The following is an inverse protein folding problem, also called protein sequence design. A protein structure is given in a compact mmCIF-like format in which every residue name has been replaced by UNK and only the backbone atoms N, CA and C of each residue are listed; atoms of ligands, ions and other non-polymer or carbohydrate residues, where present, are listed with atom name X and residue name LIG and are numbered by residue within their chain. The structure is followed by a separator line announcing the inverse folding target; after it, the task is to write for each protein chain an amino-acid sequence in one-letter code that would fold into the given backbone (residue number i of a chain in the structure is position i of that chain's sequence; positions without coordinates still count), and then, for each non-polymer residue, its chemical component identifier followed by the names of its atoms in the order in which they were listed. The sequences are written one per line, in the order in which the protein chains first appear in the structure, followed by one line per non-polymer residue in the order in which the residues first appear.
data_IF_005941323686
#
_entry.id   IF_005941323686
#
_cell.length_a   1.000
_cell.length_b   1.000
_cell.length_c   1.000
_cell.angle_alpha   90.00
_cell.angle_beta   90.00
_cell.angle_gamma   90.00
#
_symmetry.space_group_name_H-M   'P 1'
#
loop_
_entity.id
_entity.type
_entity.pdbx_description
1 polymer ?
#
# COMPACT_ATOMS: atom_id res chain seq x y z
N UNK A 1 5.10 -12.51 7.53
CA UNK A 1 6.73 -13.39 7.42
C UNK A 1 6.16 -14.72 6.74
N UNK A 2 5.24 -15.17 7.42
CA UNK A 2 4.87 -16.55 7.40
C UNK A 2 4.36 -16.75 5.79
N UNK A 3 4.16 -15.75 5.18
CA UNK A 3 4.05 -15.69 3.38
C UNK A 3 5.03 -16.11 2.47
N UNK A 4 6.26 -16.42 3.05
CA UNK A 4 7.43 -16.41 2.16
C UNK A 4 8.00 -17.54 2.81
N UNK A 5 8.22 -18.39 3.96
CA UNK A 5 9.17 -19.45 4.83
C UNK A 5 9.98 -18.42 5.13
N UNK A 6 9.74 -17.67 5.65
CA UNK A 6 11.28 -16.34 6.08
C UNK A 6 11.83 -16.36 5.02
N UNK A 7 11.93 -16.55 3.87
CA UNK A 7 12.99 -16.48 2.79
C UNK A 7 11.98 -15.39 1.56
N UNK A 8 12.58 -14.03 1.95
CA UNK A 8 11.93 -13.12 1.09
C UNK A 8 13.61 -12.34 0.52
N UNK A 9 13.77 -11.72 -0.99
CA UNK A 9 14.75 -11.28 -0.98
C UNK A 9 14.69 -10.04 -0.96
N UNK A 10 13.81 -9.15 -0.93
CA UNK A 10 13.38 -8.04 -0.71
C UNK A 10 12.18 -7.53 0.01
N UNK A 11 12.22 -6.76 0.37
CA UNK A 11 11.30 -5.73 1.02
C UNK A 11 11.14 -4.31 0.63
N UNK A 12 10.16 -3.18 0.08
CA UNK A 12 10.10 -2.27 -0.23
C UNK A 12 9.02 -1.77 0.85
N UNK A 13 9.08 -0.97 1.86
CA UNK A 13 7.87 -0.74 2.44
C UNK A 13 7.66 1.05 2.75
N UNK A 14 6.61 1.52 2.19
CA UNK A 14 5.95 3.14 1.95
C UNK A 14 5.67 3.28 3.08
N UNK A 15 5.78 4.23 3.95
CA UNK A 15 4.87 4.77 5.38
C UNK A 15 5.45 6.57 5.40
N UNK A 16 4.28 7.20 5.29
CA UNK A 16 4.18 8.69 5.15
C UNK A 16 4.29 9.16 6.47
N UNK A 17 3.99 8.77 7.69
CA UNK A 17 3.86 8.85 8.78
C UNK A 17 4.66 9.04 9.53
N UNK A 18 5.67 9.99 10.13
CA UNK A 18 7.18 10.53 11.06
C UNK A 18 7.12 9.28 11.63
N UNK A 19 6.02 9.10 12.78
CA UNK A 19 5.98 8.42 13.77
C UNK A 19 6.00 7.02 13.49
N UNK A 20 4.97 6.33 12.36
CA UNK A 20 5.33 5.25 11.98
C UNK A 20 6.31 4.61 11.42
N UNK A 21 7.34 5.75 10.68
CA UNK A 21 8.45 5.65 10.34
C UNK A 21 9.44 5.32 11.25
N UNK A 22 9.66 5.81 12.66
CA UNK A 22 9.98 5.83 13.86
C UNK A 22 9.98 4.58 14.00
N UNK A 23 8.67 4.02 14.37
CA UNK A 23 8.39 2.35 14.57
C UNK A 23 8.67 1.60 13.94
N UNK A 24 8.77 1.94 12.68
CA UNK A 24 9.68 0.59 11.38
C UNK A 24 11.08 0.72 11.94
N UNK A 25 11.96 1.54 12.05
CA UNK A 25 13.08 2.01 12.08
C UNK A 25 13.37 0.95 13.60
N UNK A 26 12.85 1.53 14.43
CA UNK A 26 12.50 0.71 16.07
C UNK A 26 12.69 -1.17 15.72
N UNK A 27 11.75 -1.44 14.92
CA UNK A 27 11.76 -2.53 14.77
C UNK A 27 12.38 -3.59 13.81
N UNK A 28 13.24 -2.52 12.80
CA UNK A 28 14.19 -3.01 11.89
C UNK A 28 15.64 -3.12 12.72
N UNK A 29 15.65 -2.52 13.65
CA UNK A 29 16.99 -2.25 14.55
C UNK A 29 17.08 -3.70 15.42
N UNK A 30 15.32 -3.73 15.67
CA UNK A 30 15.86 -5.20 16.71
C UNK A 30 14.90 -6.03 16.00
N UNK A 31 15.66 -6.70 14.65
CA UNK A 31 15.19 -7.64 13.65
C UNK A 31 16.22 -7.25 12.66
N UNK A 32 17.79 -8.14 13.12
CA UNK A 32 18.99 -7.99 11.76
C UNK A 32 18.63 -8.59 10.05
N UNK A 33 17.76 -9.79 10.04
CA UNK A 33 17.59 -10.55 9.18
C UNK A 33 16.66 -9.80 8.22
N UNK A 34 15.56 -8.73 8.94
CA UNK A 34 14.52 -8.54 8.36
C UNK A 34 14.76 -6.56 7.61
N UNK A 35 15.89 -6.48 8.27
CA UNK A 35 16.45 -5.07 8.04
C UNK A 35 17.31 -5.31 6.67
N UNK A 36 17.78 -6.28 6.55
CA UNK A 36 19.09 -6.74 5.51
C UNK A 36 18.28 -7.03 3.98
N UNK A 37 17.14 -7.10 4.77
CA UNK A 37 15.86 -7.51 3.03
C UNK A 37 15.16 -5.98 2.77
N UNK A 38 14.78 -5.14 3.82
CA UNK A 38 13.93 -4.15 4.13
C UNK A 38 14.25 -2.88 3.66
N UNK A 39 14.12 -1.96 2.36
CA UNK A 39 14.40 -0.71 2.58
C UNK A 39 12.67 -0.27 2.65
N UNK A 40 13.38 0.79 3.90
CA UNK A 40 11.90 1.70 4.70
C UNK A 40 12.05 3.24 3.95
N UNK A 41 11.25 3.54 2.96
CA UNK A 41 10.74 4.74 2.07
C UNK A 41 10.13 5.36 2.80
N UNK A 42 10.16 6.63 3.37
CA UNK A 42 9.12 7.44 4.13
C UNK A 42 8.26 8.33 3.06
N UNK A 43 7.63 7.82 2.00
CA UNK A 43 7.05 8.44 1.47
C UNK A 43 5.47 7.92 1.02
N UNK A 44 4.29 8.56 1.11
CA UNK A 44 2.91 7.56 0.78
C UNK A 44 2.93 7.83 -0.79
N UNK A 45 1.98 6.31 -1.11
CA UNK A 45 2.03 5.88 -2.53
C UNK A 45 0.93 6.58 -3.65
N UNK A 46 1.48 6.99 -4.14
CA UNK A 46 -0.13 7.73 -5.12
C UNK A 46 0.25 7.62 -6.57
N UNK A 47 -0.44 7.54 -7.54
CA UNK A 47 -0.03 7.73 -9.41
C UNK A 47 1.14 8.29 -9.23
N UNK A 48 1.67 9.44 -8.86
CA UNK A 48 2.80 9.99 -9.09
C UNK A 48 3.66 10.48 -8.33
N UNK A 49 4.89 11.05 -7.94
CA UNK A 49 5.51 11.82 -7.24
C UNK A 49 4.97 13.21 -6.90
N UNK A 50 4.36 13.79 -5.74
CA UNK A 50 4.06 14.64 -5.58
C UNK A 50 3.78 15.11 -4.08
N UNK A 51 3.22 16.13 -3.65
CA UNK A 51 2.93 16.24 -2.26
C UNK A 51 1.61 16.24 -2.02
N UNK A 52 0.97 15.80 -0.81
CA UNK A 52 -0.59 15.31 -0.25
C UNK A 52 -0.72 16.50 1.09
N UNK A 53 -1.68 17.01 1.25
CA UNK A 53 -2.01 17.02 2.45
C UNK A 53 -2.64 16.42 3.67
N UNK A 54 -2.16 15.36 4.49
CA UNK A 54 -2.87 14.80 5.21
C UNK A 54 -3.25 15.35 6.74
N UNK A 55 -4.70 14.94 7.19
CA UNK A 55 -4.93 15.23 8.38
C UNK A 55 -5.00 14.13 9.47
N UNK A 56 -4.31 14.18 10.63
CA UNK A 56 -4.09 12.68 11.47
C UNK A 56 -5.43 13.35 12.28
N UNK A 57 -6.30 12.50 12.20
CA UNK A 57 -7.97 12.35 12.89
C UNK A 57 -7.44 11.31 14.28
N UNK A 58 -6.61 10.82 14.21
CA UNK A 58 -6.25 9.98 15.64
C UNK A 58 -4.61 10.17 16.00
N UNK A 59 -4.40 10.20 17.01
CA UNK A 59 -2.90 10.22 17.87
C UNK A 59 -2.06 8.80 17.59
N UNK A 60 -2.88 7.48 16.47
CA UNK A 60 -2.56 6.37 16.83
C UNK A 60 -2.35 5.52 15.06
N UNK A 61 -2.44 6.70 14.27
CA UNK A 61 -2.21 6.22 12.66
C UNK A 61 -3.67 5.81 12.09
N UNK A 62 -4.33 4.96 13.15
CA UNK A 62 -5.49 4.32 12.14
C UNK A 62 -6.44 4.63 11.31
N UNK A 63 -6.50 5.77 11.53
CA UNK A 63 -7.72 6.90 10.63
C UNK A 63 -6.85 7.61 9.88
N UNK A 64 -6.78 7.82 8.68
CA UNK A 64 -5.49 8.82 8.31
C UNK A 64 -5.80 9.17 7.02
N UNK A 65 -7.13 10.12 6.24
CA UNK A 65 -7.31 10.28 4.80
C UNK A 65 -6.95 11.50 4.06
N UNK A 66 -7.25 11.42 3.23
CA UNK A 66 -6.49 13.08 2.06
C UNK A 66 -7.60 13.97 2.14
N UNK A 67 -6.91 14.94 2.37
CA UNK A 67 -7.71 16.56 2.49
C UNK A 67 -7.43 17.53 1.57
N UNK A 68 -8.34 18.41 1.82
CA UNK A 68 -8.29 19.56 1.30
C UNK A 68 -7.45 20.73 2.45
N UNK A 69 -6.95 21.49 1.89
CA UNK A 69 -6.03 22.33 3.20
C UNK A 69 -7.47 23.18 3.83
N UNK A 70 -7.10 23.44 5.02
CA UNK A 70 -8.12 24.07 5.79
C UNK A 70 -7.88 23.46 7.56
N UNK A 71 -7.52 22.99 8.06
CA UNK A 71 -7.93 22.17 9.24
C UNK A 71 -6.81 22.09 10.14
N UNK A 72 -5.72 22.87 10.25
CA UNK A 72 -4.89 23.24 11.54
C UNK A 72 -3.95 22.41 11.90
N UNK A 73 -4.35 20.75 11.71
CA UNK A 73 -3.21 19.56 12.01
C UNK A 73 -2.86 19.01 11.13
N UNK A 74 -2.84 19.61 9.47
CA UNK A 74 -2.25 19.52 8.41
C UNK A 74 -0.30 19.25 8.12
N UNK A 75 -0.46 17.82 7.74
CA UNK A 75 0.61 17.01 7.25
C UNK A 75 0.88 16.98 6.11
N UNK A 76 1.85 17.81 5.63
CA UNK A 76 2.05 17.95 4.14
C UNK A 76 3.43 16.49 3.81
N UNK A 77 2.72 15.34 3.05
CA UNK A 77 3.76 14.28 3.26
C UNK A 77 3.98 14.12 1.68
N UNK A 78 5.20 13.61 1.03
CA UNK A 78 5.63 13.09 -0.20
C UNK A 78 5.21 12.08 -0.53
N UNK A 79 4.59 12.09 -1.50
CA UNK A 79 4.17 10.83 -2.25
C UNK A 79 4.65 9.92 -3.58
N UNK A 80 4.94 8.87 -4.21
CA UNK A 80 5.69 8.36 -4.88
C UNK A 80 4.77 7.23 -5.49
N UNK A 81 5.06 6.97 -7.19
CA UNK A 81 4.51 5.71 -7.85
C UNK A 81 5.76 4.51 -7.39
N UNK A 82 4.99 3.04 -7.64
CA UNK A 82 5.43 2.39 -7.55
C UNK A 82 6.39 2.10 -8.51
N UNK A 83 5.83 2.06 -9.92
CA UNK A 83 6.59 2.08 -11.12
C UNK A 83 8.17 2.74 -11.18
N UNK A 84 8.28 4.38 -10.86
CA UNK A 84 8.79 5.05 -10.85
C UNK A 84 10.43 4.48 -9.45
N UNK A 85 10.05 3.91 -8.29
CA UNK A 85 10.50 3.72 -7.05
C UNK A 85 10.76 2.29 -7.46
N UNK A 86 10.21 1.20 -8.31
CA UNK A 86 10.82 -0.04 -8.56
C UNK A 86 11.96 0.31 -10.19
N UNK A 87 11.54 0.82 -10.69
CA UNK A 87 12.58 1.47 -11.74
C UNK A 87 12.27 -0.10 -12.77
N UNK A 88 11.71 -0.59 -12.92
CA UNK A 88 11.41 -1.30 -13.78
C UNK A 88 11.87 -2.89 -13.18
N UNK A 89 12.15 -2.94 -11.43
CA UNK A 89 12.30 -4.23 -10.84
C UNK A 89 11.22 -5.19 -10.74
N UNK A 90 11.52 -6.67 -10.39
CA UNK A 90 10.41 -7.33 -10.16
C UNK A 90 9.78 -7.13 -8.89
N UNK A 91 8.85 -7.05 -8.85
CA UNK A 91 7.48 -7.31 -8.04
C UNK A 91 6.58 -8.42 -8.19
N UNK A 92 6.85 -9.47 -6.86
CA UNK A 92 5.96 -10.78 -7.33
C UNK A 92 5.16 -10.14 -6.32
N UNK A 93 4.38 -9.38 -5.42
CA UNK A 93 3.45 -9.27 -4.62
C UNK A 93 3.40 -8.24 -3.90
N UNK A 94 1.80 -7.38 -3.35
CA UNK A 94 2.03 -5.94 -3.06
C UNK A 94 0.60 -5.88 -1.95
N UNK A 95 0.76 -5.90 -0.94
CA UNK A 95 -0.19 -5.10 -0.22
C UNK A 95 -0.29 -4.25 0.47
N UNK A 96 -1.22 -3.47 0.32
CA UNK A 96 -1.88 -2.21 0.43
C UNK A 96 -2.68 -2.04 1.27
N UNK A 97 -2.48 -1.25 2.55
CA UNK A 97 -3.74 -0.61 3.08
C UNK A 97 -3.33 0.77 3.74
N UNK A 98 -4.17 1.59 2.90
CA UNK A 98 -3.19 2.96 2.78
C UNK A 98 -3.96 4.35 3.06
N UNK A 99 -5.48 3.32 3.60
CA UNK A 99 -6.11 4.70 4.16
C UNK A 99 -6.75 5.33 3.02
N UNK A 100 -7.16 4.80 2.02
CA UNK A 100 -8.12 5.37 0.77
C UNK A 100 -7.48 5.84 -0.28
N UNK A 101 -6.09 5.48 -0.02
CA UNK A 101 -4.85 5.71 -1.17
C UNK A 101 -4.93 4.93 -2.62
N UNK A 102 -5.52 3.35 -2.10
CA UNK A 102 -5.88 2.56 -3.01
C UNK A 102 -5.36 2.78 -4.51
N UNK A 103 -6.75 2.87 -4.99
CA UNK A 103 -6.74 3.16 -6.61
C UNK A 103 -5.96 3.80 -6.84
N UNK A 104 -5.10 4.97 -6.13
CA UNK A 104 -4.31 6.11 -7.18
C UNK A 104 -2.83 5.45 -7.13
N UNK A 105 -2.53 4.37 -5.76
CA UNK A 105 -1.25 4.11 -5.76
C UNK A 105 -1.60 2.57 -7.01
N UNK A 106 -2.23 1.92 -7.13
CA UNK A 106 -2.74 0.91 -8.18
C UNK A 106 -2.47 1.75 -9.65
N UNK A 107 -2.82 2.77 -9.75
CA UNK A 107 -2.10 3.85 -11.43
C UNK A 107 -0.87 3.64 -11.31
N UNK A 108 -0.45 4.31 -10.13
CA UNK A 108 1.25 4.61 -9.88
C UNK A 108 2.14 3.16 -10.29
N UNK A 109 1.27 1.99 -10.40
CA UNK A 109 1.79 0.70 -10.18
C UNK A 109 1.50 0.34 -11.46
N UNK A 110 0.96 0.23 -12.34
CA UNK A 110 0.23 0.04 -13.73
C UNK A 110 1.17 -0.66 -14.25
N UNK A 111 1.96 -0.19 -14.58
CA UNK A 111 3.14 -0.97 -15.71
C UNK A 111 3.39 -2.19 -14.91
N UNK A 112 4.48 -2.29 -13.56
CA UNK A 112 4.67 -3.27 -12.87
C UNK A 112 3.74 -4.50 -12.55
N UNK A 113 1.94 -4.19 -12.58
CA UNK A 113 0.95 -4.33 -12.47
C UNK A 113 0.91 -5.80 -13.90
N UNK A 114 0.78 -4.74 -14.50
CA UNK A 114 0.75 -5.65 -16.53
C UNK A 114 2.19 -6.33 -16.65
N UNK A 115 3.60 -6.30 -16.56
CA UNK A 115 4.80 -6.86 -16.68
C UNK A 115 4.48 -8.16 -15.87
N UNK A 116 4.41 -8.16 -14.31
CA UNK A 116 5.00 -8.89 -13.36
C UNK A 116 3.79 -9.65 -12.74
N UNK A 117 2.74 -9.08 -13.10
CA UNK A 117 1.43 -10.04 -12.27
C UNK A 117 1.74 -10.37 -10.73
N UNK A 118 1.91 -9.28 -9.94
CA UNK A 118 2.24 -9.58 -8.69
C UNK A 118 1.22 -10.16 -8.24
N UNK A 119 1.12 -11.09 -7.07
CA UNK A 119 -0.44 -10.99 -6.29
C UNK A 119 -0.62 -9.63 -5.58
N UNK A 120 -1.67 -9.39 -5.44
CA UNK A 120 -2.11 -7.80 -4.91
C UNK A 120 -2.69 -9.03 -3.64
N UNK A 121 -2.89 -8.29 -2.26
CA UNK A 121 -3.81 -8.13 -1.33
C UNK A 121 -3.93 -6.81 -0.55
N UNK A 122 -5.42 -6.28 -1.09
CA UNK A 122 -5.88 -4.48 -0.94
C UNK A 122 -6.73 -4.58 -0.03
N UNK A 123 -6.54 -3.75 1.43
CA UNK A 123 -7.83 -3.31 2.19
C UNK A 123 -8.87 -2.69 1.27
N UNK A 124 -10.00 -3.11 1.37
CA UNK A 124 -11.22 -2.50 0.41
C UNK A 124 -12.00 -1.55 1.52
N UNK A 125 -12.30 -1.34 2.41
CA UNK A 125 -13.04 -0.98 3.66
C UNK A 125 -12.72 0.65 3.75
N UNK A 126 -11.77 1.06 3.00
CA UNK A 126 -11.62 2.57 3.49
C UNK A 126 -12.42 3.90 2.91
N UNK A 127 -12.91 3.15 1.51
CA UNK A 127 -13.63 4.17 0.89
C UNK A 127 -15.50 2.94 0.61
N UNK A 128 -16.25 3.21 0.47
CA UNK A 128 -17.69 1.91 -0.27
C UNK A 128 -17.27 1.94 -1.60
N UNK A 129 -16.56 2.69 -2.48
CA UNK A 129 -16.31 2.79 -3.88
C UNK A 129 -15.41 1.14 -4.22
N UNK A 130 -14.47 1.53 -2.88
CA UNK A 130 -13.15 0.38 -2.88
C UNK A 130 -13.64 -0.67 -3.85
N UNK A 131 -14.94 -1.50 -3.27
CA UNK A 131 -15.58 -2.58 -3.49
C UNK A 131 -15.78 -3.02 -4.74
N UNK A 132 -16.07 -1.81 -5.11
CA UNK A 132 -16.40 -1.97 -6.93
C UNK A 132 -15.07 -1.79 -7.69
N UNK A 133 -14.63 -0.61 -7.57
CA UNK A 133 -13.70 0.21 -8.29
C UNK A 133 -12.33 -0.42 -8.55
N UNK A 134 -11.31 -0.87 -6.97
CA UNK A 134 -10.60 -1.71 -7.10
C UNK A 134 -10.92 -3.04 -8.12
N UNK A 135 -11.38 -4.04 -8.09
CA UNK A 135 -11.92 -4.95 -8.56
C UNK A 135 -12.00 -4.76 -10.23
N UNK A 136 -12.59 -4.08 -10.70
CA UNK A 136 -12.64 -3.18 -12.00
C UNK A 136 -11.40 -2.70 -12.29
N UNK A 137 -11.02 -1.95 -11.62
CA UNK A 137 -9.36 -1.45 -12.02
C UNK A 137 -8.50 -2.33 -12.42
N UNK A 138 -8.28 -3.29 -11.54
CA UNK A 138 -7.27 -4.86 -11.68
C UNK A 138 -7.74 -5.17 -12.81
N UNK A 139 -9.30 -5.43 -13.38
CA UNK A 139 -9.10 -6.04 -14.50
C UNK A 139 -9.33 -5.60 -15.48
N UNK A 140 -9.16 -3.98 -15.80
CA UNK A 140 -8.73 -3.27 -16.71
C UNK A 140 -7.45 -3.38 -17.03
N UNK A 141 -6.46 -4.00 -15.83
CA UNK A 141 -5.10 -3.64 -16.50
C UNK A 141 -4.85 -5.10 -16.71
N UNK A 142 -5.25 -6.20 -16.64
CA UNK A 142 -5.09 -7.64 -16.22
C UNK A 142 -6.49 -8.50 -16.37
N UNK A 143 -7.05 -8.92 -17.22
CA UNK A 143 -8.68 -9.54 -17.04
C UNK A 143 -8.07 -10.88 -16.35
N UNK A 144 -6.78 -11.27 -16.11
CA UNK A 144 -6.66 -12.94 -16.13
C UNK A 144 -6.97 -12.56 -14.66
N UNK A 145 -6.65 -12.41 -13.97
CA UNK A 145 -6.29 -12.04 -12.29
C UNK A 145 -7.87 -12.77 -12.24
N UNK A 146 -7.61 -13.63 -11.27
CA UNK A 146 -9.15 -14.04 -10.43
C UNK A 146 -8.84 -13.57 -9.01
N UNK A 147 -10.35 -12.82 -8.81
CA UNK A 147 -10.55 -12.02 -7.50
C UNK A 147 -11.32 -13.04 -6.31
N UNK A 148 -10.41 -12.73 -5.00
CA UNK A 148 -10.83 -13.36 -4.03
C UNK A 148 -11.13 -12.26 -2.98
N UNK A 149 -12.44 -12.57 -2.29
CA UNK A 149 -12.77 -11.67 -0.88
C UNK A 149 -12.75 -12.02 0.07
N UNK A 150 -11.89 -11.40 1.28
CA UNK A 150 -11.93 -12.53 2.86
C UNK A 150 -12.18 -11.14 3.67
N UNK A 151 -12.50 -11.24 4.63
CA UNK A 151 -12.78 -10.49 5.63
C UNK A 151 -12.22 -11.18 6.77
N UNK A 152 -11.31 -10.63 7.62
CA UNK A 152 -10.53 -10.90 8.60
C UNK A 152 -11.53 -10.83 10.05
N UNK A 153 -12.43 -9.79 10.30
CA UNK A 153 -12.83 -8.87 11.65
C UNK A 153 -14.66 -9.25 11.48
N UNK A 154 -14.89 -8.85 12.40
CA UNK A 154 -16.45 -9.04 13.15
C UNK A 154 -17.57 -7.61 12.07
N UNK A 155 -16.54 -7.14 11.86
CA UNK A 155 -17.21 -5.51 11.43
C UNK A 155 -16.20 -5.85 9.72
N UNK A 156 -16.63 -4.55 9.52
CA UNK A 156 -16.10 -3.77 7.79
C UNK A 156 -15.01 -3.52 7.28
N UNK A 157 -14.09 -3.76 8.74
CA UNK A 157 -12.63 -3.41 8.31
C UNK A 157 -12.02 -4.29 8.43
N UNK A 158 -10.44 -4.96 7.99
CA UNK A 158 -10.19 -5.76 7.53
C UNK A 158 -10.81 -6.67 6.27
N UNK A 159 -11.55 -6.07 6.02
CA UNK A 159 -11.54 -6.71 4.30
C UNK A 159 -10.45 -6.93 3.43
N UNK A 160 -10.33 -7.36 2.86
CA UNK A 160 -8.95 -7.83 1.95
C UNK A 160 -9.45 -8.56 0.59
N UNK A 161 -9.45 -7.82 -0.70
CA UNK A 161 -9.57 -8.49 -1.77
C UNK A 161 -8.28 -8.79 -2.16
N UNK A 162 -7.78 -10.10 -2.63
CA UNK A 162 -6.53 -10.70 -3.29
C UNK A 162 -7.30 -10.93 -5.08
N UNK A 163 -5.83 -10.65 -5.58
CA UNK A 163 -5.84 -10.74 -6.89
C UNK A 163 -4.87 -11.27 -7.14
N UNK A 164 -5.08 -12.90 -7.33
CA UNK A 164 -4.30 -14.24 -8.16
C UNK A 164 -4.07 -13.91 -9.43
N UNK A 165 -3.34 -14.18 -10.14
CA UNK A 165 -2.64 -14.36 -11.51
C UNK A 165 -3.03 -15.50 -11.86
N UNK A 166 -3.45 -16.65 -12.58
CA UNK A 166 -4.03 -18.00 -13.25
C UNK A 166 -3.46 -17.99 -14.67
#
# INVERSE_FOLDING_TARGET
MRWCDYECDKVVSFEPDRRCVKICEDVLEKMPRLREVTQLVPKGLWSSETELVFNEVDNYGSSSFITRKGDGNEQVIPTASIDEIMDGGLVTFIKMDIEGAELEALKGAEETIKRYHPTLALSIYHKPEDIVELPRFIKSLVPEYKLYLRNYHLDQTETVLYAIFQ
#
